data_IF_711204928762
#
_entry.id   IF_711204928762
#
_cell.length_a   1.000
_cell.length_b   1.000
_cell.length_c   1.000
_cell.angle_alpha   90.00
_cell.angle_beta   90.00
_cell.angle_gamma   90.00
#
_symmetry.space_group_name_H-M   'P 1'
#
loop_
_entity.id
_entity.type
_entity.pdbx_description
1 polymer ?
#
# COMPACT_ATOMS: atom_id res chain seq x y z
N UNK A 1 -13.14 -35.76 49.44
CA UNK A 1 -12.78 -34.64 48.14
C UNK A 1 -12.84 -35.91 47.40
N UNK A 2 -12.84 -36.82 46.57
CA UNK A 2 -13.25 -37.35 45.64
C UNK A 2 -14.82 -37.71 44.63
N UNK A 3 -15.64 -37.85 45.96
CA UNK A 3 -16.92 -37.66 46.16
C UNK A 3 -17.63 -36.49 45.53
N UNK A 4 -17.15 -35.55 45.46
CA UNK A 4 -17.06 -33.88 45.18
C UNK A 4 -16.90 -33.65 43.23
N UNK A 5 -15.55 -34.33 43.14
CA UNK A 5 -14.83 -34.14 42.03
C UNK A 5 -15.66 -35.04 40.81
N UNK A 6 -16.06 -36.30 41.17
CA UNK A 6 -17.07 -37.00 40.44
C UNK A 6 -18.36 -36.23 40.13
N UNK A 7 -19.22 -36.14 40.74
CA UNK A 7 -20.70 -35.06 40.41
C UNK A 7 -20.04 -34.09 39.92
N UNK A 8 -19.28 -33.84 39.59
CA UNK A 8 -18.81 -32.38 38.65
C UNK A 8 -18.33 -32.78 37.43
N UNK A 9 -18.05 -33.74 36.84
CA UNK A 9 -17.16 -34.24 35.78
C UNK A 9 -18.52 -34.63 35.50
N UNK A 10 -19.64 -35.96 36.11
CA UNK A 10 -20.59 -36.00 35.58
C UNK A 10 -22.52 -35.03 35.16
N UNK A 11 -21.72 -33.65 35.53
CA UNK A 11 -22.45 -32.76 35.50
C UNK A 11 -22.09 -32.33 34.26
N UNK A 12 -20.38 -32.07 33.87
CA UNK A 12 -20.28 -31.44 32.74
C UNK A 12 -20.21 -32.30 31.54
N UNK A 13 -20.10 -33.81 31.72
CA UNK A 13 -20.52 -34.73 30.65
C UNK A 13 -22.15 -34.59 30.23
N UNK A 14 -22.75 -34.64 31.38
CA UNK A 14 -24.26 -34.14 30.67
C UNK A 14 -24.59 -32.95 30.02
N UNK A 15 -23.91 -31.73 30.61
CA UNK A 15 -24.18 -30.54 30.04
C UNK A 15 -23.65 -30.31 28.36
N UNK A 16 -22.20 -31.40 28.35
CA UNK A 16 -21.89 -31.34 26.97
C UNK A 16 -22.54 -32.15 25.99
N UNK A 17 -23.17 -33.56 26.62
CA UNK A 17 -24.34 -34.31 25.84
C UNK A 17 -25.55 -33.33 25.54
N UNK A 18 -26.05 -32.77 26.45
CA UNK A 18 -27.30 -31.52 26.36
C UNK A 18 -26.61 -30.66 25.36
N UNK A 19 -25.72 -29.89 25.09
CA UNK A 19 -25.17 -29.25 24.13
C UNK A 19 -25.49 -29.76 22.75
N UNK A 20 -24.25 -30.74 22.51
CA UNK A 20 -24.63 -31.29 21.21
C UNK A 20 -26.17 -31.90 20.84
N UNK A 21 -26.69 -32.23 21.90
CA UNK A 21 -28.19 -32.89 21.09
C UNK A 21 -28.85 -31.77 20.70
N UNK A 22 -28.69 -30.24 21.24
CA UNK A 22 -29.36 -29.39 20.97
C UNK A 22 -28.49 -28.17 19.50
N UNK A 23 -27.65 -28.83 19.42
CA UNK A 23 -26.67 -28.08 18.14
C UNK A 23 -27.29 -29.09 17.26
N UNK A 24 -27.47 -30.46 17.59
CA UNK A 24 -27.48 -31.28 16.19
C UNK A 24 -28.86 -31.52 15.24
N UNK A 25 -30.25 -31.37 16.86
CA UNK A 25 -31.52 -30.90 16.39
C UNK A 25 -31.45 -29.42 15.89
N UNK A 26 -30.97 -28.78 16.59
CA UNK A 26 -30.46 -27.13 15.22
C UNK A 26 -30.01 -27.06 13.86
N UNK A 27 -29.69 -28.03 13.88
CA UNK A 27 -28.50 -28.57 12.46
C UNK A 27 -29.66 -29.23 11.76
N UNK A 28 -30.23 -29.93 12.49
CA UNK A 28 -31.35 -31.03 11.29
C UNK A 28 -32.10 -30.05 10.78
N UNK A 29 -33.33 -29.20 11.61
CA UNK A 29 -33.87 -28.16 11.57
C UNK A 29 -33.60 -27.04 10.53
N UNK A 30 -32.67 -27.11 10.55
CA UNK A 30 -31.97 -25.99 9.17
C UNK A 30 -31.35 -26.26 8.35
N UNK A 31 -31.08 -27.71 8.26
CA UNK A 31 -30.35 -28.54 7.03
C UNK A 31 -30.31 -27.61 5.82
N UNK A 32 -31.88 -28.35 5.31
CA UNK A 32 -31.64 -27.22 4.06
C UNK A 32 -30.95 -25.61 3.73
N UNK A 33 -31.20 -24.62 5.10
CA UNK A 33 -30.51 -23.56 4.91
C UNK A 33 -28.97 -23.42 4.93
N UNK A 34 -28.85 -24.32 5.62
CA UNK A 34 -26.94 -24.61 5.92
C UNK A 34 -26.65 -25.33 4.36
N UNK A 35 -27.18 -26.17 4.01
CA UNK A 35 -26.93 -26.55 2.73
C UNK A 35 -26.78 -25.41 1.37
N UNK A 36 -27.68 -24.40 1.53
CA UNK A 36 -27.81 -23.61 0.45
C UNK A 36 -26.77 -22.66 0.92
N UNK A 37 -27.03 -21.92 2.17
CA UNK A 37 -25.83 -21.12 2.93
C UNK A 37 -24.03 -21.56 2.40
N UNK A 38 -23.77 -22.83 2.71
CA UNK A 38 -22.57 -23.45 1.83
C UNK A 38 -21.97 -23.65 0.71
N UNK A 39 -23.28 -23.39 -0.03
CA UNK A 39 -23.69 -23.66 -1.28
C UNK A 39 -23.29 -22.29 -2.04
N UNK A 40 -23.86 -21.19 -1.47
CA UNK A 40 -23.18 -20.37 -2.22
C UNK A 40 -21.95 -19.94 -1.74
N UNK A 41 -21.83 -19.64 -0.61
CA UNK A 41 -20.08 -19.55 -0.33
C UNK A 41 -18.97 -20.48 -1.30
N UNK A 42 -19.72 -21.24 -1.95
CA UNK A 42 -18.84 -22.55 -2.48
C UNK A 42 -18.77 -21.74 -3.71
N UNK A 43 -20.12 -21.95 -4.34
CA UNK A 43 -19.95 -20.88 -5.71
C UNK A 43 -19.26 -19.16 -5.39
N UNK A 44 -19.40 -18.08 -4.33
CA UNK A 44 -18.40 -17.32 -4.56
C UNK A 44 -17.07 -17.39 -4.81
N UNK A 45 -16.87 -18.60 -3.73
CA UNK A 45 -15.18 -18.69 -3.59
C UNK A 45 -14.49 -19.13 -4.90
N UNK A 46 -15.38 -20.34 -5.53
CA UNK A 46 -14.88 -20.19 -7.32
C UNK A 46 -14.78 -19.18 -8.23
N UNK A 47 -15.93 -18.43 -8.12
CA UNK A 47 -16.21 -17.05 -8.93
C UNK A 47 -14.58 -16.25 -8.51
N UNK A 48 -14.55 -16.27 -7.45
CA UNK A 48 -13.34 -15.56 -7.12
C UNK A 48 -12.41 -16.21 -7.53
N UNK A 49 -11.94 -17.46 -7.30
CA UNK A 49 -10.89 -18.13 -8.03
C UNK A 49 -10.72 -18.21 -9.60
N UNK A 50 -11.84 -18.35 -10.19
CA UNK A 50 -11.79 -18.17 -11.28
C UNK A 50 -11.47 -16.91 -11.76
N UNK A 51 -12.19 -15.70 -11.51
CA UNK A 51 -11.75 -14.73 -11.86
C UNK A 51 -10.43 -14.15 -11.75
N UNK A 52 -9.67 -14.42 -10.79
CA UNK A 52 -8.31 -14.15 -9.84
C UNK A 52 -7.27 -14.93 -11.44
N UNK A 53 -7.71 -16.31 -11.69
CA UNK A 53 -6.95 -16.95 -12.23
C UNK A 53 -7.04 -16.46 -13.74
N UNK A 54 -8.37 -16.24 -14.05
CA UNK A 54 -8.28 -16.29 -15.82
C UNK A 54 -8.93 -14.81 -16.60
N UNK A 55 -8.79 -13.75 -15.13
CA UNK A 55 -9.00 -12.55 -15.89
C UNK A 55 -7.61 -11.56 -15.02
N UNK A 56 -7.51 -11.53 -13.74
CA UNK A 56 -6.50 -10.70 -13.21
C UNK A 56 -4.93 -11.01 -13.39
N UNK A 57 -4.73 -12.32 -13.31
CA UNK A 57 -3.44 -12.92 -13.38
C UNK A 57 -2.58 -12.47 -14.47
N UNK A 58 -3.43 -12.92 -15.88
CA UNK A 58 -3.02 -12.77 -17.13
C UNK A 58 -3.02 -11.02 -17.57
N UNK A 59 -3.92 -10.16 -16.96
CA UNK A 59 -3.61 -8.76 -16.81
C UNK A 59 -2.89 -8.29 -16.47
N UNK A 60 -2.25 -8.71 -15.58
CA UNK A 60 -1.21 -8.43 -14.47
C UNK A 60 0.46 -8.65 -15.05
N UNK A 61 0.37 -10.23 -15.84
CA UNK A 61 1.39 -10.31 -16.61
C UNK A 61 1.83 -9.58 -17.59
N UNK A 62 0.59 -9.05 -18.72
CA UNK A 62 0.65 -7.90 -18.95
C UNK A 62 0.72 -6.45 -18.52
N UNK A 63 0.71 -6.18 -18.06
CA UNK A 63 1.13 -5.13 -17.33
C UNK A 63 2.51 -4.73 -17.14
N UNK A 64 2.89 -6.05 -16.24
CA UNK A 64 4.59 -6.33 -16.05
C UNK A 64 5.18 -6.05 -17.31
N UNK A 65 5.19 -7.04 -18.33
CA UNK A 65 5.71 -6.66 -19.52
C UNK A 65 5.96 -5.67 -20.05
N UNK A 66 4.72 -4.54 -20.33
CA UNK A 66 4.56 -3.16 -20.50
C UNK A 66 5.53 -2.41 -19.74
N UNK A 67 5.61 -2.31 -18.34
CA UNK A 67 6.48 -2.23 -17.34
C UNK A 67 8.02 -2.67 -17.57
N UNK A 68 8.05 -3.35 -18.34
CA UNK A 68 9.66 -3.53 -18.11
C UNK A 68 9.81 -3.04 -19.69
N UNK A 69 9.05 -2.88 -20.39
CA UNK A 69 10.04 -2.01 -21.73
C UNK A 69 9.46 -0.60 -21.44
N UNK A 70 8.87 0.33 -20.56
CA UNK A 70 8.70 1.29 -20.49
C UNK A 70 10.04 1.72 -19.43
N UNK A 71 10.26 1.07 -18.55
CA UNK A 71 11.33 0.74 -17.88
C UNK A 71 12.54 1.17 -18.48
N UNK A 72 12.87 0.93 -19.57
CA UNK A 72 14.04 0.80 -20.56
C UNK A 72 14.33 1.84 -20.67
N UNK A 73 13.16 3.09 -21.63
CA UNK A 73 13.34 4.18 -21.90
C UNK A 73 13.68 4.87 -20.49
N UNK A 74 12.94 4.43 -19.14
CA UNK A 74 13.40 4.97 -17.89
C UNK A 74 14.99 4.86 -17.68
N UNK A 75 15.44 4.13 -17.92
CA UNK A 75 16.61 3.85 -17.64
C UNK A 75 17.83 4.72 -18.24
N UNK A 76 17.52 4.92 -19.66
CA UNK A 76 18.11 5.40 -20.36
C UNK A 76 17.55 7.58 -20.13
N UNK A 77 17.23 7.70 -19.40
CA UNK A 77 16.77 9.17 -18.71
C UNK A 77 15.32 9.84 -19.83
N UNK A 78 15.22 8.53 -20.81
CA UNK A 78 14.12 9.10 -21.46
C UNK A 78 12.52 9.21 -20.95
N UNK A 79 12.39 10.15 -20.35
CA UNK A 79 11.41 9.82 -19.34
C UNK A 79 9.87 10.38 -20.44
N UNK A 80 10.28 11.05 -21.43
CA UNK A 80 9.15 11.29 -22.31
C UNK A 80 8.22 10.12 -22.62
N UNK A 81 9.29 9.06 -23.10
CA UNK A 81 8.84 7.73 -24.00
C UNK A 81 8.61 6.71 -23.11
N UNK A 82 9.02 6.80 -21.66
CA UNK A 82 8.85 6.39 -20.52
C UNK A 82 7.45 6.51 -20.13
N UNK A 83 7.26 7.60 -20.05
CA UNK A 83 5.80 8.26 -19.46
C UNK A 83 4.58 7.70 -20.65
N UNK A 84 4.88 8.30 -21.94
CA UNK A 84 4.13 8.08 -23.11
C UNK A 84 4.29 6.85 -23.93
N UNK A 85 5.04 5.98 -23.96
CA UNK A 85 5.24 4.86 -24.75
C UNK A 85 5.96 5.58 -26.39
N UNK A 86 5.68 4.78 -26.83
CA UNK A 86 5.98 4.52 -28.51
C UNK A 86 5.19 4.18 -29.51
N UNK A 87 4.92 4.58 -30.29
CA UNK A 87 3.95 4.01 -31.50
C UNK A 87 3.87 2.66 -31.96
N UNK A 88 4.81 2.07 -31.74
CA UNK A 88 5.78 0.60 -32.25
C UNK A 88 4.79 -0.44 -31.00
N UNK A 89 5.45 -0.15 -29.81
CA UNK A 89 5.52 -1.32 -28.55
C UNK A 89 5.37 -1.49 -27.13
N UNK A 90 5.78 0.26 -26.93
CA UNK A 90 5.26 0.57 -25.33
C UNK A 90 4.45 1.48 -25.07
N UNK A 91 3.31 0.83 -24.01
CA UNK A 91 2.43 1.55 -23.90
C UNK A 91 2.52 3.10 -23.07
N UNK A 92 4.29 2.42 -22.04
CA UNK A 92 4.24 3.98 -21.31
C UNK A 92 3.53 3.58 -20.07
N UNK A 93 3.79 3.89 -18.80
CA UNK A 93 3.63 4.51 -17.83
C UNK A 93 2.30 4.65 -17.18
N UNK A 94 2.25 5.47 -17.85
CA UNK A 94 0.62 6.62 -17.87
C UNK A 94 -0.50 5.93 -18.29
N UNK A 95 -0.68 5.20 -19.22
CA UNK A 95 -1.33 4.37 -20.17
C UNK A 95 -1.21 2.96 -18.94
N UNK A 96 -0.54 2.07 -18.35
CA UNK A 96 -0.05 1.37 -17.68
C UNK A 96 -1.16 1.63 -16.22
N UNK A 97 -0.32 2.52 -16.07
CA UNK A 97 -0.99 2.82 -14.50
C UNK A 97 -2.50 3.02 -14.42
N UNK A 98 -2.86 4.30 -15.59
CA UNK A 98 -4.52 3.67 -15.53
C UNK A 98 -5.42 3.04 -16.10
N UNK A 99 -4.73 1.54 -17.29
CA UNK A 99 -5.69 0.79 -17.37
C UNK A 99 -5.55 -0.37 -16.19
N UNK A 100 -4.22 -0.55 -15.57
CA UNK A 100 -4.13 -1.64 -15.13
C UNK A 100 -3.50 -0.76 -12.98
N UNK A 101 -4.56 -0.36 -12.66
CA UNK A 101 -4.80 0.77 -11.63
C UNK A 101 -5.04 -0.56 -10.29
N UNK A 102 -5.68 -1.56 -11.01
CA UNK A 102 -5.87 -2.27 -9.30
C UNK A 102 -4.69 -3.53 -9.71
N UNK A 103 -3.30 -3.50 -9.96
CA UNK A 103 -2.82 -4.54 -9.87
C UNK A 103 -1.94 -3.81 -9.17
N UNK A 104 -0.98 -4.61 -9.12
CA UNK A 104 0.50 -4.24 -8.29
C UNK A 104 1.52 -3.82 -9.74
N UNK A 105 0.98 -4.07 -10.92
CA UNK A 105 2.10 -3.82 -12.08
C UNK A 105 1.77 -1.79 -11.91
N UNK A 106 0.34 -2.05 -12.57
CA UNK A 106 -0.41 -0.42 -12.84
C UNK A 106 -0.06 0.44 -11.42
N UNK A 107 0.06 -0.02 -10.12
CA UNK A 107 0.56 0.45 -8.91
C UNK A 107 1.84 1.34 -9.06
N UNK A 108 2.66 0.15 -9.48
CA UNK A 108 3.92 0.36 -9.68
C UNK A 108 4.66 1.06 -11.11
N UNK A 109 3.49 1.07 -12.53
CA UNK A 109 3.26 2.51 -13.15
C UNK A 109 3.00 3.99 -13.26
N UNK A 110 2.58 3.92 -11.73
CA UNK A 110 2.00 5.36 -10.97
C UNK A 110 3.13 5.68 -10.75
N UNK A 111 3.94 5.09 -10.00
CA UNK A 111 5.44 5.62 -9.19
C UNK A 111 6.44 6.12 -10.44
N UNK A 112 6.42 5.15 -11.49
CA UNK A 112 7.12 5.59 -12.46
C UNK A 112 6.30 6.94 -13.41
N UNK A 113 5.32 6.82 -13.37
CA UNK A 113 5.28 7.77 -13.96
C UNK A 113 4.97 9.07 -12.96
N UNK A 114 4.80 9.07 -12.06
CA UNK A 114 5.13 9.94 -10.95
C UNK A 114 6.34 10.52 -11.06
N UNK A 115 7.32 9.53 -10.82
CA UNK A 115 8.90 10.03 -11.48
C UNK A 115 9.08 11.21 -12.57
N UNK A 116 8.65 10.52 -13.46
CA UNK A 116 8.41 10.98 -15.18
C UNK A 116 8.66 12.29 -15.38
N UNK A 117 7.36 12.78 -14.11
CA UNK A 117 6.70 13.79 -14.64
C UNK A 117 7.07 14.81 -14.05
N UNK A 118 7.96 14.62 -12.74
CA UNK A 118 8.44 15.08 -11.82
C UNK A 118 9.74 15.28 -12.79
N UNK A 119 10.64 14.45 -12.79
CA UNK A 119 11.27 14.88 -14.03
C UNK A 119 11.27 15.77 -15.28
N UNK A 120 10.33 15.68 -16.13
CA UNK A 120 9.95 16.51 -16.52
C UNK A 120 9.57 18.19 -16.40
N UNK A 121 9.34 18.03 -14.85
CA UNK A 121 8.67 19.99 -14.32
C UNK A 121 7.26 19.86 -13.77
N UNK A 122 6.42 18.79 -14.48
CA UNK A 122 5.17 18.72 -14.05
C UNK A 122 5.28 18.11 -12.90
N UNK A 123 5.02 18.86 -11.19
CA UNK A 123 4.99 18.80 -10.40
C UNK A 123 3.15 18.17 -9.87
N UNK A 124 2.38 19.03 -10.88
CA UNK A 124 1.09 18.65 -10.48
C UNK A 124 0.61 17.21 -10.89
N UNK A 125 1.18 16.72 -11.94
CA UNK A 125 1.05 15.06 -12.30
C UNK A 125 1.26 14.30 -11.91
N UNK A 126 2.87 14.63 -11.10
CA UNK A 126 3.90 13.98 -10.37
C UNK A 126 2.93 13.82 -9.10
N UNK A 127 2.76 14.65 -8.34
CA UNK A 127 1.72 14.52 -7.22
C UNK A 127 0.49 13.69 -7.39
N UNK A 128 -0.39 13.82 -8.71
CA UNK A 128 -1.31 13.34 -8.57
C UNK A 128 -1.25 11.36 -8.87
N UNK A 129 0.26 11.26 -9.53
CA UNK A 129 0.69 9.91 -9.57
C UNK A 129 1.28 9.03 -8.27
N UNK A 130 1.83 10.21 -7.94
CA UNK A 130 2.73 9.34 -6.40
C UNK A 130 1.47 9.05 -5.73
N UNK A 131 0.67 10.49 -5.59
CA UNK A 131 -0.60 9.49 -4.47
C UNK A 131 -1.26 8.67 -4.43
N UNK A 132 -1.29 8.38 -6.06
CA UNK A 132 -1.73 6.29 -6.24
C UNK A 132 -0.76 5.67 -5.86
N UNK A 133 0.44 5.41 -5.77
CA UNK A 133 0.94 4.57 -5.56
C UNK A 133 1.19 3.83 -4.38
N UNK A 134 1.11 2.80 -3.42
CA UNK A 134 1.04 2.10 -1.85
C UNK A 134 1.64 1.36 -2.56
N UNK A 135 2.36 0.28 -2.04
CA UNK A 135 3.04 -0.96 -2.31
C UNK A 135 3.11 -2.01 -0.81
N UNK A 136 2.85 -1.07 -0.15
CA UNK A 136 3.07 -1.68 1.60
C UNK A 136 4.60 -1.99 1.90
N UNK A 137 5.52 -1.38 1.41
CA UNK A 137 6.82 -1.28 1.20
C UNK A 137 7.80 -0.97 1.94
N UNK A 138 8.52 -1.41 2.71
CA UNK A 138 9.46 -0.65 3.97
C UNK A 138 10.23 0.19 3.50
N UNK A 139 10.52 0.40 2.22
CA UNK A 139 11.46 1.50 1.10
C UNK A 139 10.95 1.99 0.41
N UNK A 140 10.33 1.56 -0.54
CA UNK A 140 9.77 2.21 -1.93
C UNK A 140 8.26 3.05 -1.20
N UNK A 141 7.30 2.73 -0.48
CA UNK A 141 6.78 3.97 -0.17
C UNK A 141 7.25 4.70 0.64
N UNK A 142 8.07 5.03 1.32
CA UNK A 142 8.59 6.24 2.21
C UNK A 142 9.33 6.95 1.14
N UNK A 143 10.06 6.56 0.16
CA UNK A 143 10.95 6.72 -0.87
C UNK A 143 9.63 7.91 -1.84
N UNK A 144 8.40 7.15 -2.34
CA UNK A 144 7.60 7.78 -3.14
C UNK A 144 6.55 8.74 -2.51
N UNK A 145 6.52 8.60 -1.00
CA UNK A 145 6.52 9.36 -0.34
C UNK A 145 7.17 10.99 0.00
N UNK A 146 8.38 10.38 0.09
CA UNK A 146 9.16 11.68 -0.08
C UNK A 146 9.29 12.22 -1.39
N UNK A 147 9.41 11.97 -2.50
CA UNK A 147 9.08 12.58 -3.70
C UNK A 147 7.81 12.96 -4.19
N UNK A 148 7.04 12.85 -3.31
CA UNK A 148 5.31 13.27 -2.76
C UNK A 148 5.46 14.82 -2.29
N UNK A 149 6.31 14.68 -1.21
CA UNK A 149 6.43 16.05 -0.20
C UNK A 149 7.54 16.79 -1.71
N UNK A 150 8.56 16.54 -2.16
CA UNK A 150 9.01 17.18 -2.59
C UNK A 150 8.53 17.91 -4.42
N UNK A 151 7.31 17.16 -4.67
CA UNK A 151 6.46 17.93 -6.10
C UNK A 151 5.27 18.62 -5.52
N UNK A 152 4.76 18.73 -4.07
CA UNK A 152 3.89 19.54 -3.42
C UNK A 152 5.05 20.74 -3.16
N UNK A 153 6.55 20.49 -2.54
CA UNK A 153 7.08 22.11 -2.05
C UNK A 153 7.36 22.76 -3.42
N UNK A 154 7.32 21.99 -4.78
CA UNK A 154 7.32 22.48 -5.95
C UNK A 154 6.25 23.73 -6.28
N UNK A 155 5.38 23.13 -6.11
CA UNK A 155 3.91 23.74 -6.23
C UNK A 155 3.61 24.44 -4.93
N UNK A 156 4.50 24.82 -4.08
CA UNK A 156 3.86 25.77 -2.70
C UNK A 156 3.42 25.14 -1.83
N UNK A 157 2.97 24.00 -2.02
CA UNK A 157 1.48 23.08 -1.22
C UNK A 157 2.00 22.65 -0.12
N UNK A 158 2.72 24.04 1.02
CA UNK A 158 3.63 23.13 2.17
C UNK A 158 2.54 22.51 2.97
N UNK A 159 1.72 22.70 3.15
CA UNK A 159 0.94 21.73 4.32
C UNK A 159 0.67 19.92 3.99
N UNK A 160 0.63 19.74 2.36
CA UNK A 160 0.60 18.73 1.85
C UNK A 160 2.15 18.22 2.20
N UNK A 161 2.84 19.00 1.61
CA UNK A 161 4.40 18.49 1.96
C UNK A 161 4.79 18.28 3.01
N UNK A 162 4.15 18.75 4.11
CA UNK A 162 4.78 18.25 5.63
C UNK A 162 4.23 17.38 6.08
N UNK A 163 2.78 16.95 5.02
CA UNK A 163 2.22 15.60 5.46
C UNK A 163 3.12 14.56 5.39
N UNK A 164 3.26 14.61 3.65
CA UNK A 164 4.17 13.71 3.05
C UNK A 164 5.36 13.00 3.76
N UNK A 165 6.29 14.01 4.13
CA UNK A 165 7.52 14.32 4.62
C UNK A 165 7.25 13.58 6.61
N UNK A 166 6.15 13.69 6.96
CA UNK A 166 5.93 13.24 7.81
C UNK A 166 5.79 11.70 8.37
N UNK A 167 4.89 11.47 7.35
CA UNK A 167 4.84 10.10 7.06
C UNK A 167 5.81 9.02 6.63
N UNK A 168 6.82 9.69 5.71
CA UNK A 168 7.98 9.31 5.00
C UNK A 168 8.88 9.35 6.38
N UNK A 169 9.03 10.33 7.14
CA UNK A 169 9.91 9.96 8.62
C UNK A 169 9.79 8.89 9.33
N UNK A 170 8.25 8.42 9.79
CA UNK A 170 7.64 7.49 10.33
C UNK A 170 8.21 6.01 10.04
N UNK A 171 8.62 6.11 8.67
CA UNK A 171 8.61 4.76 7.99
C UNK A 171 10.36 3.65 9.08
N UNK A 172 10.50 4.29 9.92
CA UNK A 172 11.56 3.37 10.88
C UNK A 172 12.87 3.04 9.85
N UNK A 173 13.27 3.64 7.93
CA UNK A 173 13.83 3.57 7.26
C UNK A 173 15.23 4.36 7.72
N UNK A 174 16.33 3.73 8.22
CA UNK A 174 17.34 4.86 8.56
C UNK A 174 18.43 5.96 7.71
N UNK A 175 17.81 5.41 6.11
CA UNK A 175 18.51 6.20 4.80
C UNK A 175 17.15 7.58 4.98
N UNK A 176 15.79 7.07 4.88
CA UNK A 176 14.89 8.07 4.13
C UNK A 176 14.26 8.78 5.88
N UNK A 177 14.19 8.25 6.61
CA UNK A 177 13.71 8.99 7.87
C UNK A 177 14.05 10.36 8.03
N UNK A 178 15.95 10.06 8.30
CA UNK A 178 16.57 11.57 8.64
C UNK A 178 16.29 12.27 7.68
N UNK A 179 16.33 11.88 6.32
CA UNK A 179 16.11 12.85 5.09
C UNK A 179 14.69 13.42 4.95
N UNK A 180 13.76 12.58 4.87
CA UNK A 180 12.53 13.08 5.53
C UNK A 180 12.47 14.05 6.66
N UNK A 181 12.84 13.85 7.59
CA UNK A 181 12.94 14.87 8.80
C UNK A 181 13.42 16.18 8.62
N UNK A 182 14.65 16.04 7.87
CA UNK A 182 14.79 16.87 7.46
C UNK A 182 14.39 18.23 7.05
N UNK A 183 13.90 17.63 5.48
CA UNK A 183 13.17 18.12 4.44
C UNK A 183 11.47 18.54 5.32
N UNK A 184 10.65 17.90 6.20
CA UNK A 184 9.92 18.06 7.26
C UNK A 184 9.99 19.94 7.83
N UNK A 185 11.57 19.57 8.85
CA UNK A 185 11.75 20.61 9.01
C UNK A 185 11.71 22.29 8.43
N UNK A 186 12.89 22.19 7.21
CA UNK A 186 12.69 23.43 6.17
C UNK A 186 11.15 23.09 5.95
N UNK A 187 10.12 22.87 5.55
CA UNK A 187 8.75 23.12 5.56
C UNK A 187 8.03 23.40 6.66
N UNK A 188 8.22 23.28 7.85
CA UNK A 188 7.49 23.40 8.59
C UNK A 188 8.35 25.29 9.29
N UNK A 189 9.43 25.38 8.85
CA UNK A 189 10.10 27.36 8.86
C UNK A 189 9.53 27.78 7.78
N UNK A 190 9.23 27.12 6.63
CA UNK A 190 8.25 28.26 5.54
C UNK A 190 6.73 28.15 5.89
N UNK A 191 6.02 27.48 6.96
CA UNK A 191 4.92 27.58 7.68
C UNK A 191 4.84 28.17 8.95
N UNK A 192 6.30 29.20 9.31
CA UNK A 192 6.43 29.35 10.61
C UNK A 192 6.23 28.59 11.82
N UNK A 193 6.21 27.71 11.32
CA UNK A 193 6.07 26.32 12.80
C UNK A 193 7.64 26.29 13.13
N UNK A 194 8.10 27.38 13.90
CA UNK A 194 9.69 26.81 14.28
C UNK A 194 9.59 25.65 15.29
N UNK A 195 8.76 25.84 16.39
CA UNK A 195 8.90 24.46 17.06
C UNK A 195 8.81 23.18 16.72
N UNK A 196 7.98 22.96 15.39
CA UNK A 196 8.15 21.84 14.75
C UNK A 196 9.16 21.71 13.97
N UNK A 197 9.63 22.65 13.26
CA UNK A 197 10.82 22.53 13.02
C UNK A 197 12.33 21.71 13.70
N UNK A 198 12.09 22.60 14.60
CA UNK A 198 13.34 22.50 16.02
C UNK A 198 13.51 20.91 16.36
N UNK A 199 12.01 20.83 16.48
CA UNK A 199 11.82 19.29 17.00
C UNK A 199 11.55 18.02 15.96
N UNK A 200 11.83 18.35 14.81
CA UNK A 200 12.31 17.91 13.62
C UNK A 200 13.61 17.44 13.76
N UNK A 201 14.59 18.19 13.84
CA UNK A 201 16.32 18.58 13.49
C UNK A 201 16.56 18.20 14.57
N UNK A 202 16.04 18.07 16.14
CA UNK A 202 16.31 17.13 17.38
C UNK A 202 16.01 15.90 17.50
N UNK A 203 14.57 15.51 16.40
CA UNK A 203 14.45 14.05 16.06
C UNK A 203 16.10 13.31 15.59
N UNK A 204 16.15 13.73 14.35
CA UNK A 204 17.63 13.67 14.08
C UNK A 204 18.88 13.51 14.62
N UNK A 205 19.21 15.00 14.93
CA UNK A 205 20.19 14.65 16.14
C UNK A 205 20.33 13.02 17.15
N UNK A 206 19.01 13.05 17.71
CA UNK A 206 18.85 12.21 18.53
C UNK A 206 18.48 10.32 18.30
N UNK A 207 17.67 10.22 17.20
CA UNK A 207 17.24 9.03 16.82
C UNK A 207 18.26 8.98 15.66
N UNK A 208 18.72 9.58 14.58
CA UNK A 208 20.11 9.44 13.78
C UNK A 208 21.18 9.92 13.35
N UNK A 209 21.94 9.74 14.82
CA UNK A 209 23.14 10.08 15.12
C UNK A 209 24.27 10.32 13.82
N UNK A 210 23.95 8.77 13.47
CA UNK A 210 24.63 8.30 12.46
C UNK A 210 24.37 8.46 11.20
N UNK A 211 23.19 9.26 10.51
CA UNK A 211 23.00 9.45 9.32
C UNK A 211 23.85 10.75 8.58
N UNK A 212 24.07 11.32 7.63
CA UNK A 212 24.56 12.62 6.82
C UNK A 212 23.48 13.55 7.59
N UNK A 213 22.57 13.79 7.94
CA UNK A 213 21.64 14.66 8.17
C UNK A 213 22.14 15.58 9.67
N UNK A 214 22.69 14.48 10.90
CA UNK A 214 22.99 15.04 11.78
C UNK A 214 24.02 15.68 11.88
#
# INVERSE_FOLDING_TARGET
MAKKDFKKEEQNLENVQEALNTTSAWIEANQNKLTWAITAIVVVVLAVIAINTYVLKPKAQEANNENAKAVVYFTQGNYELALNGDEADCMGFEAIANDYKCSKAGKLAALYAGVCYYQLGDYSAAAEYLAKFSAKDLNIDPAALQLLGDAYVQLEEYNKAAKAFSVAAKSGNELIAPMSLKKLGFVQMELGNNAAALKAFETIKNEYPASMEA
#
